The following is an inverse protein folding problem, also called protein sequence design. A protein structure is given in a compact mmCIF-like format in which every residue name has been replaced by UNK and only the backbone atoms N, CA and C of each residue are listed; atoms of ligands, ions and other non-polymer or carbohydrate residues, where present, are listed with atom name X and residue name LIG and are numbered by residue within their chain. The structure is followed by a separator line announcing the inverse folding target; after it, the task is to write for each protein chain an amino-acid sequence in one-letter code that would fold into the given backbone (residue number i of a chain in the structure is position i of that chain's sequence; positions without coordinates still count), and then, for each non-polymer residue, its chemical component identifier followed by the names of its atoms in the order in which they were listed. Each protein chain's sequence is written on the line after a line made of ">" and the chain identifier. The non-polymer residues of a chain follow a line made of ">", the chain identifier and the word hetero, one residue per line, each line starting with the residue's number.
data_IF_496835042842
#
_entry.id   IF_496835042842
#
_cell.length_a   1.000
_cell.length_b   1.000
_cell.length_c   1.000
_cell.angle_alpha   90.00
_cell.angle_beta   90.00
_cell.angle_gamma   90.00
#
_symmetry.space_group_name_H-M   'P 1'
#
loop_
_entity.id
_entity.type
_entity.pdbx_description
1 polymer ?
#
# COMPACT_ATOMS: atom_id res chain seq x y z
N UNK A 1 -9.32 -29.50 18.46
CA UNK A 1 -9.49 -28.82 16.69
C UNK A 1 -8.97 -27.65 16.95
N UNK A 2 -7.68 -27.05 16.73
CA UNK A 2 -7.07 -25.30 16.81
C UNK A 2 -7.10 -24.76 15.53
N UNK A 3 -8.57 -23.68 15.56
CA UNK A 3 -8.33 -22.71 14.75
C UNK A 3 -7.05 -21.90 14.89
N UNK A 4 -6.18 -22.27 14.05
CA UNK A 4 -4.86 -21.64 13.96
C UNK A 4 -5.36 -20.26 13.39
N UNK A 5 -5.41 -19.39 14.09
CA UNK A 5 -5.92 -17.58 13.63
C UNK A 5 -4.74 -17.35 12.76
N UNK A 6 -4.87 -17.19 11.53
CA UNK A 6 -3.38 -17.07 10.62
C UNK A 6 -3.75 -15.52 10.90
N UNK A 7 -2.41 -14.90 11.37
CA UNK A 7 -2.26 -13.53 11.95
C UNK A 7 -2.52 -12.94 10.33
N UNK A 8 -3.36 -11.78 10.61
CA UNK A 8 -3.76 -11.36 9.27
C UNK A 8 -2.21 -10.70 8.53
N UNK A 9 -2.15 -10.87 7.20
CA UNK A 9 -1.05 -10.27 6.88
C UNK A 9 -0.83 -9.06 6.98
N UNK A 10 0.53 -8.40 7.15
CA UNK A 10 0.94 -7.04 7.39
C UNK A 10 0.42 -5.92 6.69
N UNK A 11 -0.43 -5.85 5.57
CA UNK A 11 -0.63 -5.46 4.45
C UNK A 11 -2.28 -5.31 5.04
N UNK A 12 -2.96 -6.36 5.81
CA UNK A 12 -4.63 -6.19 5.51
C UNK A 12 -4.52 -5.28 6.57
N UNK A 13 -6.06 -4.40 6.29
CA UNK A 13 -6.40 -3.21 7.11
C UNK A 13 -6.68 -1.66 5.99
N UNK A 14 -7.02 -1.17 6.58
CA UNK A 14 -7.42 0.33 5.95
C UNK A 14 -6.12 1.17 6.14
N UNK A 15 -5.71 1.84 5.03
CA UNK A 15 -4.55 2.48 4.91
C UNK A 15 -5.21 3.62 4.41
N UNK A 16 -5.23 4.87 4.79
CA UNK A 16 -5.64 6.35 4.79
C UNK A 16 -4.07 6.89 3.88
N UNK A 17 -4.41 7.22 2.96
CA UNK A 17 -3.51 8.42 1.86
C UNK A 17 -3.04 9.52 2.72
N UNK A 18 -1.43 9.85 2.84
CA UNK A 18 -1.82 11.34 4.10
C UNK A 18 -0.58 11.87 3.65
N UNK A 19 -0.21 11.47 2.23
CA UNK A 19 0.85 12.93 1.44
C UNK A 19 1.53 11.54 0.27
N UNK A 20 2.00 12.09 -0.91
CA UNK A 20 2.30 12.04 -2.10
C UNK A 20 4.25 12.23 -2.19
N UNK A 21 4.84 11.43 -3.06
CA UNK A 21 6.16 12.36 -3.48
C UNK A 21 6.19 11.42 -4.66
N UNK A 22 6.46 12.64 -5.34
CA UNK A 22 7.35 12.65 -6.80
C UNK A 22 8.46 12.65 -7.12
N UNK A 23 9.54 11.49 -7.32
CA UNK A 23 10.80 11.63 -7.33
C UNK A 23 11.30 11.62 -8.68
N UNK A 24 10.30 11.93 -10.23
CA UNK A 24 11.20 11.62 -10.87
C UNK A 24 9.88 11.65 -11.87
N UNK A 25 10.31 11.34 -12.98
CA UNK A 25 9.19 11.62 -14.17
C UNK A 25 7.47 10.68 -13.61
N UNK A 26 6.85 11.51 -13.79
CA UNK A 26 5.53 10.67 -12.89
C UNK A 26 4.72 11.34 -14.46
N UNK A 27 3.62 10.42 -14.87
CA UNK A 27 2.04 10.30 -15.74
C UNK A 27 1.09 11.44 -15.10
N UNK A 28 0.84 11.17 -13.47
CA UNK A 28 0.16 12.49 -12.97
C UNK A 28 1.02 13.72 -12.45
N UNK A 29 0.27 14.92 -12.49
CA UNK A 29 0.24 15.69 -12.71
C UNK A 29 0.26 16.32 -10.77
N UNK A 30 1.05 16.84 -9.66
CA UNK A 30 0.91 16.90 -8.55
C UNK A 30 -0.77 17.38 -7.99
N UNK A 31 -1.54 18.53 -8.41
CA UNK A 31 -2.56 18.99 -8.37
C UNK A 31 -3.73 17.45 -8.46
N UNK A 32 -3.17 16.42 -9.38
CA UNK A 32 -4.12 15.17 -9.48
C UNK A 32 -3.72 14.44 -8.49
N UNK A 33 -2.82 13.99 -8.32
CA UNK A 33 -1.99 13.82 -6.92
C UNK A 33 -2.41 13.89 -5.62
N UNK A 34 -2.63 15.45 -5.57
CA UNK A 34 -3.55 15.86 -4.35
C UNK A 34 -4.81 15.47 -3.75
N UNK A 35 -5.45 15.04 -4.86
CA UNK A 35 -6.74 14.69 -4.81
C UNK A 35 -7.31 13.15 -4.20
N UNK A 36 -5.85 13.09 -4.57
CA UNK A 36 -5.77 11.15 -3.44
C UNK A 36 -5.56 11.45 -1.89
N UNK A 37 -5.43 12.12 -1.46
CA UNK A 37 -5.00 12.68 -0.03
C UNK A 37 -6.70 12.64 0.55
N UNK A 38 -6.58 11.48 2.16
CA UNK A 38 -7.66 11.31 2.87
C UNK A 38 -8.10 10.28 2.32
N UNK A 39 -7.99 9.95 0.73
CA UNK A 39 -8.64 8.23 0.49
C UNK A 39 -7.94 7.59 0.64
N UNK A 40 -8.61 5.96 1.19
CA UNK A 40 -8.13 5.04 2.05
C UNK A 40 -8.33 3.80 1.47
N UNK A 41 -7.45 3.07 1.18
CA UNK A 41 -7.41 1.76 0.73
C UNK A 41 -7.72 0.44 1.08
N UNK A 42 -8.83 -0.21 1.13
CA UNK A 42 -8.95 -1.77 2.56
C UNK A 42 -8.67 -2.66 1.69
N UNK A 43 -7.57 -3.18 2.49
CA UNK A 43 -6.61 -4.49 2.26
C UNK A 43 -7.29 -5.60 3.17
N UNK A 44 -8.14 -6.81 1.95
CA UNK A 44 -8.19 -8.12 2.78
C UNK A 44 -7.83 -8.92 2.19
N UNK A 45 -7.79 -10.45 2.61
CA UNK A 45 -7.13 -11.58 2.21
C UNK A 45 -7.77 -12.10 0.35
N UNK A 46 -8.91 -11.69 0.05
CA UNK A 46 -9.67 -11.63 -1.25
C UNK A 46 -9.84 -10.48 -1.90
N UNK A 47 -9.54 -9.25 -1.05
CA UNK A 47 -10.03 -7.86 -2.11
C UNK A 47 -9.16 -6.70 -1.54
N UNK A 48 -8.71 -5.84 -2.85
CA UNK A 48 -8.59 -4.68 -2.97
C UNK A 48 -9.44 -3.62 -2.73
N UNK A 49 -9.76 -2.79 -1.81
CA UNK A 49 -10.72 -2.15 -2.30
C UNK A 49 -10.27 -0.21 -2.11
N UNK A 50 -10.97 0.47 -3.22
CA UNK A 50 -10.60 1.76 -3.11
C UNK A 50 -11.64 2.79 -3.64
N UNK A 51 -12.56 3.27 -2.62
CA UNK A 51 -13.83 3.93 -2.83
C UNK A 51 -14.54 2.90 -3.33
N UNK A 52 -15.04 2.89 -5.00
CA UNK A 52 -16.30 2.08 -5.56
C UNK A 52 -15.41 1.19 -6.31
N UNK A 53 -14.26 1.37 -6.33
CA UNK A 53 -13.57 -0.07 -6.82
C UNK A 53 -13.12 -0.90 -5.98
N UNK A 54 -13.01 -1.87 -6.93
CA UNK A 54 -12.85 -3.49 -5.95
C UNK A 54 -12.37 -4.22 -7.34
N UNK A 55 -10.99 -4.93 -6.76
CA UNK A 55 -9.80 -5.67 -7.12
C UNK A 55 -9.81 -6.99 -6.82
N UNK A 56 -11.00 -8.31 -7.07
CA UNK A 56 -10.91 -9.80 -6.43
C UNK A 56 -11.72 -10.18 -7.20
N UNK A 57 -11.61 -11.61 -7.38
CA UNK A 57 -10.43 -12.38 -6.30
C UNK A 57 -9.06 -12.03 -6.32
N UNK A 58 -8.49 -11.95 -4.96
CA UNK A 58 -7.02 -11.27 -4.96
C UNK A 58 -6.28 -11.82 -5.07
N UNK A 59 -5.57 -12.02 -5.96
CA UNK A 59 -3.69 -13.24 -5.31
C UNK A 59 -3.03 -12.52 -4.98
N UNK A 60 -2.16 -12.93 -4.20
CA UNK A 60 -1.38 -11.76 -3.13
C UNK A 60 0.32 -12.87 -3.26
N UNK A 61 1.02 -11.66 -3.69
CA UNK A 61 2.37 -12.38 -3.53
C UNK A 61 3.27 -11.08 -2.74
N UNK A 62 4.25 -12.13 -1.71
CA UNK A 62 4.66 -11.23 -0.67
C UNK A 62 6.39 -11.33 -1.46
N UNK A 63 6.95 -10.19 -1.66
CA UNK A 63 8.45 -9.89 -1.63
C UNK A 63 9.37 -9.03 -0.74
N UNK A 64 10.37 -9.03 -0.20
CA UNK A 64 11.48 -8.58 0.59
C UNK A 64 12.55 -7.73 0.19
N UNK A 65 12.21 -6.38 -0.22
CA UNK A 65 12.74 -5.78 -0.69
C UNK A 65 14.25 -5.02 -0.03
N UNK A 66 15.45 -4.96 -0.06
CA UNK A 66 16.63 -4.10 0.51
C UNK A 66 16.58 -2.52 -0.11
N UNK A 67 17.18 -1.86 0.32
CA UNK A 67 17.40 -0.62 -0.04
C UNK A 67 18.05 -0.17 -1.47
N UNK A 68 19.03 -1.50 -1.25
CA UNK A 68 19.51 -1.45 -2.91
C UNK A 68 18.90 -1.84 -3.88
N UNK A 69 18.00 -3.11 -3.44
CA UNK A 69 16.87 -3.72 -4.18
C UNK A 69 15.91 -2.52 -4.67
N UNK A 70 15.23 -1.73 -3.57
CA UNK A 70 14.71 -0.50 -4.06
C UNK A 70 15.14 0.40 -4.84
N UNK A 71 16.36 0.75 -4.51
CA UNK A 71 16.80 2.19 -5.72
C UNK A 71 17.15 1.59 -6.71
N UNK A 72 17.36 0.31 -7.30
CA UNK A 72 17.44 -0.54 -8.56
C UNK A 72 16.53 -0.45 -9.38
N UNK A 73 15.11 -1.04 -8.60
CA UNK A 73 14.12 -1.23 -9.54
C UNK A 73 12.87 -0.23 -9.20
N UNK A 74 13.28 0.93 -7.98
CA UNK A 74 11.83 2.28 -8.25
C UNK A 74 12.39 3.58 -8.73
N UNK A 75 14.51 3.12 -8.63
CA UNK A 75 15.06 4.70 -8.90
C UNK A 75 14.92 5.69 -7.82
N UNK A 76 14.64 5.22 -6.91
CA UNK A 76 14.40 6.32 -5.20
C UNK A 76 15.31 5.94 -4.32
N UNK A 77 15.39 6.20 -3.37
CA UNK A 77 16.04 5.50 -1.84
C UNK A 77 14.84 5.84 -0.65
N UNK A 78 15.20 5.05 0.09
CA UNK A 78 14.46 4.99 1.39
C UNK A 78 14.13 6.22 1.91
N UNK A 79 15.60 7.16 2.20
CA UNK A 79 16.05 8.28 2.60
C UNK A 79 14.32 9.03 2.12
N UNK A 80 14.89 9.43 0.42
CA UNK A 80 13.86 10.05 -0.21
C UNK A 80 12.49 10.32 -0.03
N UNK A 81 11.62 8.86 0.74
CA UNK A 81 10.69 8.43 0.93
C UNK A 81 10.32 8.57 2.49
N UNK A 82 10.89 9.08 3.17
CA UNK A 82 10.94 8.42 4.81
C UNK A 82 11.08 7.64 5.84
N UNK A 83 11.54 6.44 4.92
CA UNK A 83 11.70 5.12 5.11
C UNK A 83 12.75 5.02 5.91
N UNK A 84 12.83 4.70 7.55
CA UNK A 84 13.80 4.20 8.39
C UNK A 84 14.16 2.90 8.50
N UNK A 85 13.27 1.66 7.90
CA UNK A 85 13.33 0.46 7.62
C UNK A 85 14.93 -0.24 6.70
N UNK A 86 15.48 -0.98 7.24
CA UNK A 86 16.46 -1.66 6.69
C UNK A 86 15.74 -2.67 5.16
N UNK A 87 14.37 -2.84 5.56
CA UNK A 87 13.97 -3.43 4.54
C UNK A 87 12.49 -3.28 4.45
N UNK A 88 11.98 -3.40 3.00
CA UNK A 88 10.28 -3.56 3.20
C UNK A 88 9.48 -4.72 2.46
N UNK A 89 8.50 -4.67 2.98
CA UNK A 89 7.59 -6.12 2.40
C UNK A 89 6.71 -5.51 1.31
N UNK A 90 7.03 -5.49 0.12
CA UNK A 90 5.88 -5.66 -1.26
C UNK A 90 5.38 -6.54 -1.78
N UNK A 91 3.98 -6.19 -1.71
CA UNK A 91 2.51 -7.00 -1.70
C UNK A 91 2.08 -6.61 -3.11
N UNK A 92 2.57 -7.51 -4.00
CA UNK A 92 1.65 -7.50 -5.42
C UNK A 92 0.32 -7.92 -5.90
N UNK A 93 -0.94 -7.61 -5.95
CA UNK A 93 -2.19 -8.18 -6.19
C UNK A 93 -2.33 -8.29 -7.49
N UNK A 94 -2.51 -9.35 -7.64
CA UNK A 94 -3.56 -9.60 -8.79
C UNK A 94 -5.08 -9.90 -8.97
N UNK A 95 -5.44 -9.63 -9.80
CA UNK A 95 -7.26 -9.35 -10.23
C UNK A 95 -7.77 -9.15 -11.52
N UNK A 96 -7.99 -10.47 -11.79
CA UNK A 96 -8.60 -10.03 -13.59
C UNK A 96 -8.15 -9.68 -14.52
N UNK A 97 -6.87 -9.38 -14.47
CA UNK A 97 -7.02 -8.93 -15.81
C UNK A 97 -6.62 -6.96 -15.81
N UNK A 98 -7.27 -5.93 -14.97
CA UNK A 98 -7.24 -4.35 -14.92
C UNK A 98 -6.20 -4.20 -14.08
N UNK A 99 -5.52 -3.47 -14.86
CA UNK A 99 -4.41 -2.19 -13.57
C UNK A 99 -4.93 -1.20 -12.67
N UNK A 100 -5.30 -1.38 -11.81
CA UNK A 100 -6.34 -0.57 -10.48
C UNK A 100 -5.09 -0.09 -9.81
N UNK A 101 -4.95 1.10 -8.92
CA UNK A 101 -4.80 1.42 -7.71
C UNK A 101 -4.45 0.62 -6.80
N UNK A 102 -3.19 0.79 -5.72
CA UNK A 102 -3.34 -0.44 -5.06
C UNK A 102 -2.82 -1.49 -4.81
N UNK A 103 -2.41 -1.90 -6.07
CA UNK A 103 -2.08 -3.14 -7.02
C UNK A 103 -1.05 -3.86 -6.53
N UNK A 104 0.04 -2.98 -5.81
CA UNK A 104 1.54 -2.72 -5.43
C UNK A 104 1.91 -1.70 -4.40
N UNK A 105 1.78 -2.28 -2.57
CA UNK A 105 1.97 -1.85 -1.93
C UNK A 105 3.27 -2.09 -1.09
N UNK A 106 3.85 -1.41 -0.51
CA UNK A 106 5.22 -1.12 0.14
C UNK A 106 5.17 -0.93 1.54
N UNK A 107 4.78 -2.40 2.50
CA UNK A 107 4.99 -1.67 4.04
C UNK A 107 6.17 -1.33 4.11
N UNK A 108 6.44 -0.12 4.62
CA UNK A 108 7.70 0.07 5.62
C UNK A 108 7.79 -0.03 6.66
N UNK A 109 6.77 -0.28 7.97
CA UNK A 109 6.82 -0.47 8.95
C UNK A 109 5.19 -0.87 9.61
N UNK A 110 4.94 -0.87 10.75
CA UNK A 110 3.52 -1.13 11.24
C UNK A 110 2.20 -0.68 10.62
N UNK A 111 2.17 0.95 10.59
CA UNK A 111 1.57 1.77 10.55
C UNK A 111 1.93 2.59 9.11
N UNK A 112 2.75 2.36 8.47
CA UNK A 112 3.62 3.11 7.37
C UNK A 112 3.25 2.33 6.08
N UNK A 113 2.91 2.53 5.30
CA UNK A 113 3.11 1.88 3.52
C UNK A 113 3.11 2.66 2.32
N UNK A 114 3.53 2.58 1.21
CA UNK A 114 3.32 3.39 0.10
C UNK A 114 2.58 2.33 -1.11
N UNK A 115 2.02 3.07 -1.80
CA UNK A 115 1.52 2.37 -3.03
C UNK A 115 1.90 3.40 -3.98
N UNK A 116 2.40 2.74 -5.35
CA UNK A 116 2.99 3.55 -6.55
C UNK A 116 2.18 3.87 -7.20
N UNK A 117 2.23 4.70 -7.96
CA UNK A 117 0.57 5.12 -9.02
C UNK A 117 1.07 5.97 -9.74
N UNK A 118 1.03 5.83 -11.15
CA UNK A 118 1.27 6.85 -12.43
C UNK A 118 2.74 7.64 -11.62
N UNK A 119 3.31 6.76 -10.90
CA UNK A 119 4.61 7.73 -10.74
C UNK A 119 4.95 8.14 -9.74
N UNK A 120 4.19 8.19 -9.31
CA UNK A 120 3.50 9.25 -7.76
C UNK A 120 3.66 7.83 -6.67
N UNK A 121 4.52 7.84 -5.84
CA UNK A 121 4.33 7.13 -4.24
C UNK A 121 3.53 7.83 -3.50
N UNK A 122 2.52 7.25 -3.22
CA UNK A 122 1.87 8.09 -2.10
C UNK A 122 1.98 7.13 -0.36
N UNK A 123 2.65 7.68 -0.14
CA UNK A 123 2.32 7.69 1.31
C UNK A 123 0.69 7.11 2.15
N UNK A 124 1.40 6.31 2.85
CA UNK A 124 0.10 5.33 3.74
C UNK A 124 0.27 5.25 4.88
N UNK A 125 -0.43 5.99 5.89
CA UNK A 125 -0.59 5.54 7.33
C UNK A 125 -2.05 4.26 7.52
N UNK A 126 -1.59 3.40 8.27
CA UNK A 126 -2.48 2.33 8.51
C UNK A 126 -3.68 3.04 9.78
N UNK A 127 -4.95 2.98 9.11
CA UNK A 127 -5.83 3.50 10.24
C UNK A 127 -5.71 2.98 11.51
N UNK A 128 -5.47 3.23 12.37
CA UNK A 128 -6.19 2.80 13.99
C UNK A 128 -7.34 1.87 14.19
N UNK A 129 -7.67 0.85 14.99
CA UNK A 129 -8.94 -0.02 14.82
C UNK A 129 -9.95 0.99 14.80
N UNK A 130 -10.73 0.88 14.10
CA UNK A 130 -12.22 1.83 14.50
C UNK A 130 -12.84 1.70 15.86
N UNK A 131 -12.71 2.73 16.77
CA UNK A 131 -13.15 2.56 18.48
C UNK A 131 -14.70 1.78 17.95
N UNK A 132 -15.77 1.99 16.61
CA UNK A 132 -17.12 1.71 16.57
C UNK A 132 -16.73 -0.41 16.00
N UNK A 133 -15.96 -0.80 16.30
CA UNK A 133 -15.42 -2.47 15.76
C UNK A 133 -16.18 -3.12 17.54
N UNK A 134 -15.65 -2.33 18.50
CA UNK A 134 -15.55 -3.14 20.10
C UNK A 134 -17.28 -2.73 20.52
N UNK A 135 -17.77 -1.52 20.00
CA UNK A 135 -19.03 -1.68 20.22
C UNK A 135 -20.25 -2.08 19.53
N UNK A 136 -20.53 -3.27 19.88
CA UNK A 136 -21.13 -4.52 19.43
C UNK A 136 -21.07 -5.69 20.43
#
# INVERSE_FOLDING_TARGET
>A
MSCAVKEPASVEGTWVITSSVTPGISAMLPEQAEMWLGQSFQYTPDNVILGQTQCGPAEWKETSLSSDDFVREYHVSFERLGIVANRVARFDVSCHGEHVPGQSILVAGKDKAFTLWDGVFFKMEKAGPDPQQFAG
#
